data_IF_978269090486
#
_entry.id   IF_978269090486
#
_cell.length_a   1.000
_cell.length_b   1.000
_cell.length_c   1.000
_cell.angle_alpha   90.00
_cell.angle_beta   90.00
_cell.angle_gamma   90.00
#
_symmetry.space_group_name_H-M   'P 1'
#
loop_
_entity.id
_entity.type
_entity.pdbx_description
1 polymer ?
#
# COMPACT_ATOMS: atom_id res chain seq x y z
N UNK A 1 18.87 -2.84 -14.76
CA UNK A 1 18.62 -1.75 -14.31
C UNK A 1 16.81 -1.60 -14.41
N UNK A 2 16.70 -0.77 -15.17
CA UNK A 2 15.54 -0.73 -15.53
C UNK A 2 14.01 -1.47 -15.52
N UNK A 3 14.54 -2.76 -15.76
CA UNK A 3 13.30 -3.96 -15.15
C UNK A 3 13.37 -4.54 -13.92
N UNK A 4 13.99 -4.77 -13.14
CA UNK A 4 13.91 -4.20 -11.87
C UNK A 4 13.03 -2.71 -10.75
N UNK A 5 13.68 -1.76 -11.52
CA UNK A 5 12.77 -0.34 -10.72
C UNK A 5 11.57 -0.47 -11.30
N UNK A 6 11.29 -1.06 -12.67
CA UNK A 6 9.72 -1.13 -13.06
C UNK A 6 8.80 -1.97 -12.12
N UNK A 7 9.59 -3.61 -11.76
CA UNK A 7 8.77 -4.49 -11.36
C UNK A 7 8.38 -4.23 -9.76
N UNK A 8 9.37 -3.50 -9.34
CA UNK A 8 8.97 -2.60 -7.82
C UNK A 8 8.26 -1.82 -7.60
N UNK A 9 8.10 -1.18 -8.52
CA UNK A 9 7.21 0.30 -8.93
C UNK A 9 5.42 -0.37 -9.31
N UNK A 10 6.00 -1.31 -9.46
CA UNK A 10 4.68 -2.63 -10.06
C UNK A 10 3.83 -2.76 -8.87
N UNK A 11 4.89 -3.42 -7.86
CA UNK A 11 4.31 -4.53 -6.34
C UNK A 11 4.13 -3.10 -6.07
N UNK A 12 4.75 -1.68 -5.36
CA UNK A 12 4.21 -1.16 -4.94
C UNK A 12 2.82 -0.38 -5.35
N UNK A 13 3.20 -0.32 -6.22
CA UNK A 13 1.46 0.27 -6.96
C UNK A 13 0.19 -0.36 -6.68
N UNK A 14 0.21 -1.95 -6.80
CA UNK A 14 -0.56 -3.02 -6.39
C UNK A 14 -0.78 -2.87 -4.84
N UNK A 15 0.75 -3.25 -3.95
CA UNK A 15 0.25 -2.77 -2.53
C UNK A 15 -0.72 -1.27 -2.21
N UNK A 16 -0.65 -0.10 -3.37
CA UNK A 16 -0.89 1.01 -2.71
C UNK A 16 -2.60 0.77 -3.01
N UNK A 17 -3.07 0.22 -4.23
CA UNK A 17 -4.08 -0.72 -4.63
C UNK A 17 -5.13 -1.22 -3.53
N UNK A 18 -4.78 -2.04 -3.28
CA UNK A 18 -4.85 -3.27 -2.27
C UNK A 18 -5.26 -2.06 -0.90
N UNK A 19 -4.38 -1.59 0.13
CA UNK A 19 -4.31 -0.32 0.68
C UNK A 19 -5.77 0.13 0.74
N UNK A 20 -5.62 1.06 -0.27
CA UNK A 20 -6.94 1.81 -0.99
C UNK A 20 -8.28 1.24 -0.91
N UNK A 21 -8.41 -0.04 -1.20
CA UNK A 21 -9.43 -1.21 -1.30
C UNK A 21 -9.97 -1.45 0.31
N UNK A 22 -9.11 -1.73 0.98
CA UNK A 22 -9.56 -1.74 2.50
C UNK A 22 -9.57 -0.53 3.03
N UNK A 23 -9.23 0.24 2.75
CA UNK A 23 -9.60 1.98 3.27
C UNK A 23 -11.36 2.37 3.06
N UNK A 24 -11.09 2.09 1.35
CA UNK A 24 -12.37 2.19 1.50
C UNK A 24 -13.64 1.11 1.74
N UNK A 25 -13.71 0.52 1.92
CA UNK A 25 -14.13 -0.92 2.65
C UNK A 25 -14.57 -0.54 4.32
N UNK A 26 -13.41 -0.47 4.67
CA UNK A 26 -13.68 0.14 6.14
C UNK A 26 -14.51 1.83 5.99
N UNK A 27 -14.33 3.20 5.21
CA UNK A 27 -14.87 3.52 5.23
C UNK A 27 -16.68 3.27 5.34
N UNK A 28 -17.00 2.67 4.04
CA UNK A 28 -18.26 2.06 4.21
C UNK A 28 -19.29 1.18 5.79
N UNK A 29 -18.22 1.39 6.11
CA UNK A 29 -18.69 0.28 7.33
C UNK A 29 -18.57 1.18 8.90
N UNK A 30 -17.45 1.78 8.92
CA UNK A 30 -17.21 3.45 10.07
C UNK A 30 -17.67 4.32 9.99
N UNK A 31 -18.30 4.73 8.41
CA UNK A 31 -18.74 6.55 8.10
C UNK A 31 -16.87 6.64 7.54
N UNK A 32 -17.05 8.06 7.64
CA UNK A 32 -15.98 9.20 7.06
C UNK A 32 -14.65 8.70 7.75
N UNK A 33 -13.97 7.54 7.12
CA UNK A 33 -12.27 7.32 7.82
C UNK A 33 -11.39 8.09 7.49
N UNK A 34 -10.25 8.88 7.60
CA UNK A 34 -8.84 8.87 7.04
C UNK A 34 -7.78 7.63 6.93
N UNK A 35 -6.93 7.29 5.78
CA UNK A 35 -6.36 6.10 6.03
C UNK A 35 -5.37 6.89 5.49
N UNK A 36 -4.20 6.21 6.36
CA UNK A 36 -2.61 7.00 5.82
C UNK A 36 -1.90 5.37 6.14
N UNK A 37 -1.14 5.19 4.41
CA UNK A 37 0.11 4.53 4.46
C UNK A 37 1.29 4.61 5.55
N UNK A 38 1.47 3.43 5.81
CA UNK A 38 2.46 3.60 6.50
C UNK A 38 3.77 2.63 6.45
N UNK A 39 4.64 2.47 7.15
CA UNK A 39 5.86 1.29 7.27
C UNK A 39 6.77 1.65 6.02
N UNK A 40 7.15 0.72 5.44
CA UNK A 40 8.46 0.27 4.05
C UNK A 40 7.88 0.42 3.07
N UNK A 41 5.89 0.31 2.30
CA UNK A 41 5.74 0.73 1.55
C UNK A 41 5.41 2.22 1.25
N UNK A 42 5.29 2.95 2.18
CA UNK A 42 5.56 4.06 2.52
C UNK A 42 6.48 4.62 2.12
N UNK A 43 7.69 4.46 2.85
CA UNK A 43 8.94 4.36 2.35
C UNK A 43 9.67 4.40 0.95
N UNK A 44 9.09 3.07 0.74
CA UNK A 44 9.73 2.51 -0.26
C UNK A 44 10.98 1.31 -0.32
N UNK A 45 10.89 0.93 0.92
CA UNK A 45 12.42 0.09 1.36
C UNK A 45 11.21 -1.18 1.65
N UNK A 46 10.37 -2.00 0.95
CA UNK A 46 9.94 -2.96 1.31
C UNK A 46 10.36 -4.44 0.58
N UNK A 47 10.00 -5.29 0.86
CA UNK A 47 10.73 -6.43 0.75
C UNK A 47 9.43 -7.72 0.51
N UNK A 48 9.90 -9.00 0.02
CA UNK A 48 9.45 -9.93 -0.05
C UNK A 48 8.31 -10.27 1.30
N UNK A 49 8.66 -10.26 2.40
CA UNK A 49 7.84 -10.43 3.66
C UNK A 49 7.83 -9.03 4.43
N UNK A 50 7.13 -8.02 3.49
CA UNK A 50 7.14 -6.60 4.19
C UNK A 50 5.44 -6.70 4.21
N UNK A 51 4.94 -6.90 5.19
CA UNK A 51 3.21 -6.23 5.41
C UNK A 51 2.75 -4.70 4.67
N UNK A 52 2.24 -4.48 4.58
CA UNK A 52 1.28 -3.62 4.11
C UNK A 52 0.25 -2.44 5.55
N UNK A 53 1.15 -1.84 5.59
CA UNK A 53 0.71 -1.40 7.08
C UNK A 53 -0.40 0.24 6.39
N UNK A 54 -1.82 0.27 7.02
CA UNK A 54 -2.50 1.46 6.98
C UNK A 54 -3.11 1.95 8.56
N UNK A 55 -2.82 3.27 9.06
CA UNK A 55 -3.63 3.81 10.11
C UNK A 55 -4.63 4.36 9.65
#
# INVERSE_FOLDING_TARGET
MEKVVRERAELREKAIREALEFSQCASRRLGRVAAILFGSYARGDFNEWSDIDVL
#
